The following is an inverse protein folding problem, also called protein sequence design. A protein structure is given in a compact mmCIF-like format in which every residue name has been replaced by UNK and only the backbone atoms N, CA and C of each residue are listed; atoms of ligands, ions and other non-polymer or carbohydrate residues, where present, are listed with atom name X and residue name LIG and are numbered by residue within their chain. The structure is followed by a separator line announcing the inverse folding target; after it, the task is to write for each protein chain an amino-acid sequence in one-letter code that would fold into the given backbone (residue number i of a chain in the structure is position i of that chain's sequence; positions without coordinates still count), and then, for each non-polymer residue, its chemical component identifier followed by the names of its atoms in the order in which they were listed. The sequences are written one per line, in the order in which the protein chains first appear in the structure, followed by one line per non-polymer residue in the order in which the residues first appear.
data_IF_465276433647
#
_entry.id   IF_465276433647
#
_cell.length_a   1.000
_cell.length_b   1.000
_cell.length_c   1.000
_cell.angle_alpha   90.00
_cell.angle_beta   90.00
_cell.angle_gamma   90.00
#
_symmetry.space_group_name_H-M   'P 1'
#
loop_
_entity.id
_entity.type
_entity.pdbx_description
1 polymer ?
#
# COMPACT_ATOMS: atom_id res chain seq x y z
N UNK A 1 -16.93 7.55 -3.66
CA UNK A 1 -16.66 8.84 -3.58
C UNK A 1 -15.85 9.19 -2.19
N UNK A 2 -14.75 9.96 -2.55
CA UNK A 2 -13.69 11.00 -1.38
C UNK A 2 -12.98 10.79 -0.86
N UNK A 3 -11.73 10.20 -0.88
CA UNK A 3 -10.69 11.68 -0.87
C UNK A 3 -9.80 11.57 -1.80
N UNK A 4 -9.15 11.97 -2.86
CA UNK A 4 -8.28 12.13 -3.65
C UNK A 4 -6.79 13.17 -2.61
N UNK A 5 -6.23 12.27 -1.42
CA UNK A 5 -4.90 12.84 -1.18
C UNK A 5 -3.46 11.99 -1.69
N UNK A 6 -3.11 12.37 -2.99
CA UNK A 6 -1.80 11.53 -3.17
C UNK A 6 -0.55 12.22 -2.45
N UNK A 7 -0.75 13.05 -2.10
CA UNK A 7 0.56 13.90 -1.42
C UNK A 7 -0.19 14.42 -0.02
N UNK A 8 0.30 14.28 0.95
CA UNK A 8 0.51 15.13 2.67
C UNK A 8 1.62 15.88 2.97
N UNK A 9 1.36 16.80 3.51
CA UNK A 9 2.27 17.89 4.14
C UNK A 9 2.33 17.60 5.54
N UNK A 10 3.58 17.61 5.92
CA UNK A 10 3.92 17.47 7.51
C UNK A 10 5.09 18.70 7.83
N UNK A 11 5.41 19.75 8.82
CA UNK A 11 6.16 20.63 8.89
C UNK A 11 6.80 21.03 7.48
N UNK A 12 6.56 21.31 6.78
CA UNK A 12 7.41 22.10 5.24
C UNK A 12 8.01 20.66 4.46
N UNK A 13 7.23 19.78 4.91
CA UNK A 13 7.91 18.29 4.18
C UNK A 13 6.76 17.50 3.27
N UNK A 14 7.19 17.11 2.29
CA UNK A 14 5.55 16.28 1.43
C UNK A 14 6.36 14.64 0.97
N UNK A 15 4.87 13.98 1.45
CA UNK A 15 4.85 12.32 0.78
C UNK A 15 3.89 11.90 0.11
N UNK A 16 4.22 11.18 -0.86
CA UNK A 16 3.43 10.77 -1.66
C UNK A 16 2.78 9.48 -0.85
N UNK A 17 1.19 9.22 -1.14
CA UNK A 17 0.46 8.16 -0.78
C UNK A 17 -0.51 7.37 -1.89
N UNK A 18 -0.50 6.27 -1.96
CA UNK A 18 -1.64 5.50 -2.79
C UNK A 18 -2.48 4.52 -2.17
N UNK A 19 -3.56 4.00 -2.25
CA UNK A 19 -4.16 3.22 -1.43
C UNK A 19 -4.82 2.46 -2.47
N UNK A 20 -5.39 1.09 -2.38
CA UNK A 20 -5.45 -0.05 -2.97
C UNK A 20 -5.41 -1.18 -2.32
N UNK A 21 -6.67 -2.04 -2.75
CA UNK A 21 -6.86 -3.30 -2.29
C UNK A 21 -6.48 -3.92 -0.38
N UNK A 22 -7.04 -2.76 0.21
CA UNK A 22 -6.90 -2.90 1.70
C UNK A 22 -5.27 -2.28 1.84
N UNK A 23 -4.27 -2.18 1.14
CA UNK A 23 -3.13 -1.24 1.10
C UNK A 23 -3.11 0.35 0.56
N UNK A 24 -1.89 0.24 1.76
CA UNK A 24 -1.28 1.85 1.35
C UNK A 24 0.02 1.80 1.28
N UNK A 25 0.60 2.26 0.35
CA UNK A 25 1.20 2.83 -0.26
C UNK A 25 2.40 4.38 0.04
N UNK A 26 3.46 3.84 0.73
CA UNK A 26 3.94 5.60 0.91
C UNK A 26 5.33 5.39 0.29
N UNK A 27 5.66 6.91 0.29
CA UNK A 27 7.12 7.29 0.25
C UNK A 27 7.89 8.28 1.28
N UNK A 28 9.26 8.19 1.46
CA UNK A 28 9.64 9.06 2.66
C UNK A 28 9.18 10.41 3.02
N UNK A 29 8.95 11.18 3.05
CA UNK A 29 9.39 12.62 3.39
C UNK A 29 10.37 13.20 2.52
N UNK A 30 9.37 14.52 1.73
CA UNK A 30 10.69 15.13 0.44
C UNK A 30 10.41 16.42 1.48
N UNK A 31 11.55 17.20 1.01
CA UNK A 31 11.93 18.84 1.10
C UNK A 31 10.94 19.25 0.26
N UNK A 32 10.67 18.97 -1.07
CA UNK A 32 10.24 19.39 -2.46
C UNK A 32 8.58 19.11 -2.67
N UNK A 33 7.95 19.44 -2.95
CA UNK A 33 6.77 19.33 -3.57
C UNK A 33 6.96 18.06 -4.78
N UNK A 34 7.48 18.77 -5.63
CA UNK A 34 7.71 18.73 -6.76
C UNK A 34 8.56 17.02 -6.82
N UNK A 35 9.14 16.50 -5.82
CA UNK A 35 9.47 15.60 -5.80
C UNK A 35 8.56 14.47 -5.39
N UNK A 36 7.62 15.16 -4.61
CA UNK A 36 6.48 14.29 -3.86
C UNK A 36 5.20 14.06 -5.44
N UNK A 37 5.19 15.03 -5.86
CA UNK A 37 4.59 14.76 -7.37
C UNK A 37 5.21 14.12 -8.19
N UNK A 38 6.49 13.75 -8.28
CA UNK A 38 7.12 12.56 -9.22
C UNK A 38 6.98 10.72 -8.54
N UNK A 39 7.34 11.17 -7.36
CA UNK A 39 7.39 10.51 -6.37
C UNK A 39 5.34 9.76 -5.92
N UNK A 40 4.59 9.98 -6.55
CA UNK A 40 3.59 9.93 -6.88
C UNK A 40 3.10 9.33 -7.80
N UNK A 41 3.70 9.72 -8.86
CA UNK A 41 3.51 8.76 -10.72
C UNK A 41 4.38 7.80 -10.54
N UNK A 42 5.38 7.59 -9.65
CA UNK A 42 5.74 6.10 -9.46
C UNK A 42 4.70 5.32 -8.93
N UNK A 43 3.85 5.63 -7.65
CA UNK A 43 3.23 4.80 -6.83
C UNK A 43 1.72 4.68 -7.80
N UNK A 44 1.30 5.77 -8.15
CA UNK A 44 0.47 5.62 -9.38
C UNK A 44 0.51 4.20 -10.46
N UNK A 45 1.88 4.16 -11.56
CA UNK A 45 2.03 3.07 -11.76
C UNK A 45 2.21 1.74 -11.22
N UNK A 46 2.29 1.63 -9.80
CA UNK A 46 2.78 0.86 -9.32
C UNK A 46 1.39 0.22 -9.24
N UNK A 47 0.22 1.04 -8.32
CA UNK A 47 -1.25 0.87 -8.84
C UNK A 47 -2.05 0.22 -9.44
N UNK A 48 -1.36 0.93 -10.81
CA UNK A 48 -2.23 0.69 -11.99
C UNK A 48 -1.88 -0.89 -12.41
N UNK A 49 -0.42 -1.08 -12.06
CA UNK A 49 0.78 -2.47 -12.51
C UNK A 49 -0.50 -3.31 -11.63
N UNK A 50 -0.97 -3.58 -9.91
CA UNK A 50 -1.31 -4.39 -9.48
C UNK A 50 -2.89 -4.64 -10.21
N UNK A 51 -3.64 -3.09 -10.08
CA UNK A 51 -4.73 -3.21 -10.51
C UNK A 51 -5.34 -4.21 -12.20
N UNK A 52 -4.62 -3.69 -12.96
CA UNK A 52 -4.62 -4.32 -14.08
C UNK A 52 -4.50 -5.90 -13.95
N UNK A 53 -3.59 -6.50 -13.45
CA UNK A 53 -3.40 -7.90 -13.10
C UNK A 53 -3.77 -8.71 -11.79
N UNK A 54 -4.58 -7.82 -10.97
CA UNK A 54 -4.59 -8.97 -9.71
C UNK A 54 -6.03 -8.51 -9.47
N UNK A 55 -6.75 -7.52 -9.69
CA UNK A 55 -8.06 -6.38 -9.22
C UNK A 55 -9.14 -7.97 -9.04
N UNK A 56 -8.59 -8.74 -10.06
CA UNK A 56 -10.02 -9.90 -9.53
C UNK A 56 -9.73 -11.03 -8.67
N UNK A 57 -8.28 -11.33 -8.57
CA UNK A 57 -8.07 -12.51 -7.72
C UNK A 57 -7.70 -11.61 -6.10
N UNK A 58 -8.59 -12.98 -5.25
CA UNK A 58 -8.76 -12.76 -3.62
C UNK A 58 -7.57 -12.94 -3.02
N UNK A 59 -6.87 -14.01 -3.31
CA UNK A 59 -5.61 -13.68 -2.71
C UNK A 59 -4.44 -13.63 -3.88
N UNK A 60 -3.45 -12.62 -3.94
CA UNK A 60 -2.24 -12.10 -4.26
C UNK A 60 -1.17 -12.82 -4.69
N UNK A 61 -0.78 -13.80 -5.74
CA UNK A 61 0.38 -14.65 -5.61
C UNK A 61 1.64 -13.42 -5.14
N UNK A 62 1.96 -13.59 -3.88
CA UNK A 62 3.37 -12.40 -3.38
C UNK A 62 4.48 -12.64 -4.38
N UNK A 63 5.12 -13.56 -4.37
CA UNK A 63 6.27 -13.41 -5.43
C UNK A 63 6.32 -12.68 -6.55
N UNK A 64 5.11 -12.70 -7.53
CA UNK A 64 4.46 -12.16 -8.70
C UNK A 64 4.18 -10.66 -8.56
N UNK A 65 3.74 -10.34 -7.99
CA UNK A 65 3.19 -9.21 -6.98
C UNK A 65 4.61 -7.97 -6.83
N UNK A 66 5.61 -8.98 -6.15
CA UNK A 66 6.85 -8.20 -5.59
C UNK A 66 7.76 -7.99 -6.92
N UNK A 67 7.92 -9.44 -7.38
CA UNK A 67 8.53 -9.24 -8.92
C UNK A 67 8.11 -7.64 -9.77
N UNK A 68 7.08 -8.01 -9.43
CA UNK A 68 6.23 -6.78 -10.73
C UNK A 68 6.14 -5.03 -10.25
N UNK A 69 6.24 -5.35 -8.63
CA UNK A 69 6.34 -3.81 -8.38
C UNK A 69 7.92 -3.56 -8.63
N UNK A 70 8.86 -4.28 -7.74
CA UNK A 70 10.03 -3.95 -8.42
C UNK A 70 10.55 -3.52 -10.14
N UNK A 71 9.89 -4.52 -11.13
CA UNK A 71 9.81 -4.03 -12.58
C UNK A 71 9.67 -3.01 -12.85
N UNK A 72 8.53 -2.32 -12.09
CA UNK A 72 7.76 -0.74 -12.14
C UNK A 72 8.90 0.06 -11.65
N UNK A 73 9.86 -0.07 -10.70
CA UNK A 73 10.27 0.49 -9.80
C UNK A 73 11.63 1.27 -11.05
N UNK A 74 12.27 0.10 -11.58
CA UNK A 74 13.37 -0.22 -12.24
C UNK A 74 13.13 0.32 -13.57
N UNK A 75 12.17 0.15 -14.09
CA UNK A 75 11.43 1.02 -15.64
C UNK A 75 11.44 2.69 -14.90
N UNK A 76 10.89 2.73 -14.02
CA UNK A 76 10.93 4.38 -13.15
C UNK A 76 12.43 5.06 -13.26
N UNK A 77 13.31 4.55 -12.73
CA UNK A 77 14.32 4.85 -12.40
C UNK A 77 15.07 4.76 -10.89
N UNK A 78 14.16 4.05 -10.04
CA UNK A 78 14.52 4.17 -8.58
C UNK A 78 14.50 2.92 -8.13
N UNK A 79 13.95 2.75 -7.06
CA UNK A 79 14.38 1.55 -6.15
C UNK A 79 13.23 1.40 -5.27
N UNK A 80 13.26 0.54 -4.33
CA UNK A 80 12.57 0.74 -2.99
C UNK A 80 13.47 1.74 -2.05
N UNK A 81 14.82 1.83 -1.81
CA UNK A 81 15.16 2.38 -0.87
C UNK A 81 14.90 4.17 -1.29
N UNK A 82 15.57 4.25 -2.34
CA UNK A 82 15.34 5.45 -2.85
C UNK A 82 14.29 6.18 -3.00
N UNK A 83 13.32 5.40 -3.34
CA UNK A 83 11.51 6.00 -2.40
C UNK A 83 11.69 6.10 -1.65
N UNK A 84 11.82 5.39 -0.52
CA UNK A 84 11.50 5.21 0.76
C UNK A 84 10.44 4.31 0.88
N UNK A 85 9.95 3.63 0.06
CA UNK A 85 9.00 2.89 -0.32
C UNK A 85 8.26 1.81 1.12
N UNK A 86 7.09 2.00 1.43
CA UNK A 86 6.80 0.95 2.62
C UNK A 86 5.19 0.71 2.22
N UNK A 87 4.61 -0.08 3.14
CA UNK A 87 3.06 -0.45 2.98
C UNK A 87 3.00 -0.36 4.49
N UNK A 88 1.65 -0.02 4.72
CA UNK A 88 0.39 -0.69 5.21
C UNK A 88 -0.67 -1.32 5.00
N UNK A 89 -1.21 -2.08 5.37
CA UNK A 89 -2.87 -2.31 5.67
C UNK A 89 -3.67 -1.24 6.16
N UNK A 90 -4.72 -0.53 5.17
CA UNK A 90 -5.77 -0.04 5.80
C UNK A 90 -7.16 -0.37 5.59
N UNK A 91 -7.71 -0.73 6.89
CA UNK A 91 -9.32 -0.72 7.16
C UNK A 91 -10.18 -0.03 7.70
N UNK A 92 -11.18 0.32 6.88
CA UNK A 92 -12.52 1.14 7.67
C UNK A 92 -13.13 0.63 8.32
N UNK A 93 -13.70 0.95 9.62
CA UNK A 93 -14.75 0.18 10.76
C UNK A 93 -16.08 0.68 10.19
N UNK A 94 -16.81 -0.55 10.59
CA UNK A 94 -18.26 0.07 10.40
C UNK A 94 -18.97 0.86 9.54
N UNK A 95 -18.60 1.55 10.61
CA UNK A 95 -19.23 3.26 10.84
C UNK A 95 -18.50 4.55 9.59
N UNK A 96 -16.95 3.64 8.54
CA UNK A 96 -16.36 4.38 7.96
C UNK A 96 -15.48 5.84 8.55
N UNK A 97 -15.65 5.86 9.73
CA UNK A 97 -15.31 7.29 10.73
C UNK A 97 -13.88 6.56 10.81
N UNK A 98 -13.72 5.69 11.91
CA UNK A 98 -12.60 5.06 12.10
C UNK A 98 -11.83 4.36 10.63
N UNK A 99 -10.15 4.91 10.81
CA UNK A 99 -9.28 4.35 9.86
C UNK A 99 -8.18 3.55 10.81
N UNK A 100 -8.54 2.31 10.53
CA UNK A 100 -7.40 1.28 11.16
C UNK A 100 -6.29 1.03 10.35
N UNK A 101 -5.38 1.27 10.53
CA UNK A 101 -3.92 1.08 10.34
C UNK A 101 -2.75 -0.01 10.75
N UNK A 102 -2.09 -1.07 9.94
CA UNK A 102 -1.26 -2.07 10.54
C UNK A 102 -0.05 -1.40 10.67
N UNK A 103 1.12 -1.58 11.14
CA UNK A 103 2.68 -1.36 11.19
C UNK A 103 2.48 -1.04 9.58
N UNK A 104 3.19 -0.08 9.27
CA UNK A 104 4.61 0.02 8.11
C UNK A 104 5.55 -0.88 7.84
N UNK A 105 5.34 -1.17 7.16
CA UNK A 105 6.21 -2.91 6.50
C UNK A 105 6.90 -2.65 5.24
N UNK A 106 7.79 -3.60 4.97
CA UNK A 106 8.06 -4.38 3.41
C UNK A 106 7.08 -4.33 2.58
N UNK A 107 6.50 -4.52 1.17
CA UNK A 107 5.86 -4.79 0.42
C UNK A 107 5.20 -5.82 0.68
N UNK A 108 6.13 -7.28 0.41
CA UNK A 108 6.66 -8.52 0.69
C UNK A 108 5.44 -8.83 2.02
N UNK A 109 6.14 -8.40 3.19
CA UNK A 109 5.33 -8.62 4.62
C UNK A 109 3.70 -8.13 4.40
N UNK A 110 3.69 -6.99 4.41
CA UNK A 110 2.47 -6.27 3.68
C UNK A 110 1.04 -7.03 2.99
N UNK A 111 1.80 -7.69 1.93
CA UNK A 111 1.37 -8.76 1.25
C UNK A 111 1.23 -10.29 1.61
N UNK A 112 2.14 -10.85 2.75
CA UNK A 112 1.53 -11.99 3.58
C UNK A 112 0.56 -11.62 4.73
N UNK A 113 0.39 -10.31 5.27
CA UNK A 113 -0.40 -10.28 6.05
C UNK A 113 -1.80 -10.21 5.33
N UNK A 114 -1.74 -9.20 4.40
CA UNK A 114 -2.94 -9.07 3.53
C UNK A 114 -3.47 -10.43 3.29
N UNK A 115 -3.05 -11.48 2.83
CA UNK A 115 -3.65 -12.93 2.39
C UNK A 115 -3.97 -13.65 3.68
N UNK A 116 -3.46 -13.96 4.80
CA UNK A 116 -3.75 -14.07 5.81
C UNK A 116 -5.21 -13.61 6.47
N UNK A 117 -4.86 -12.36 6.46
CA UNK A 117 -6.57 -11.42 6.91
C UNK A 117 -7.20 -11.66 6.22
N UNK A 118 -7.12 -11.85 4.84
CA UNK A 118 -8.26 -12.39 3.64
C UNK A 118 -8.63 -13.77 4.33
N UNK A 119 -7.54 -14.82 4.53
CA UNK A 119 -8.12 -16.32 4.63
C UNK A 119 -8.73 -16.45 5.84
N UNK A 120 -8.29 -15.52 7.09
CA UNK A 120 -8.79 -15.57 8.31
C UNK A 120 -10.51 -15.09 8.29
N UNK A 121 -10.56 -14.00 7.45
CA UNK A 121 -11.63 -13.58 7.42
C UNK A 121 -13.22 -14.55 6.48
N UNK A 122 -12.33 -15.44 6.11
CA UNK A 122 -13.18 -16.90 5.20
C UNK A 122 -13.38 -17.16 6.48
N UNK A 123 -13.24 -17.46 7.14
CA UNK A 123 -13.18 -18.92 7.96
C UNK A 123 -14.04 -17.92 9.66
N UNK A 124 -13.79 -17.02 9.98
CA UNK A 124 -14.92 -15.80 10.96
C UNK A 124 -14.64 -14.61 11.36
N UNK A 125 -15.21 -14.14 11.64
CA UNK A 125 -14.61 -12.99 12.19
C UNK A 125 -13.70 -12.99 13.31
N UNK A 126 -13.92 -13.68 14.16
CA UNK A 126 -13.19 -14.13 15.14
C UNK A 126 -11.53 -14.36 15.13
N UNK A 127 -11.49 -15.56 13.52
CA UNK A 127 -10.18 -15.51 12.79
C UNK A 127 -10.07 -14.79 12.76
N UNK A 128 -10.50 -13.59 11.65
CA UNK A 128 -9.93 -12.39 11.34
C UNK A 128 -9.28 -11.50 12.41
N UNK A 129 -10.11 -11.11 13.83
CA UNK A 129 -9.70 -10.64 14.91
C UNK A 129 -8.62 -11.19 16.00
N UNK A 130 -8.20 -12.39 15.83
CA UNK A 130 -6.87 -12.69 16.08
C UNK A 130 -5.75 -12.93 15.25
N UNK A 131 -5.85 -12.86 13.97
CA UNK A 131 -4.53 -12.81 12.57
C UNK A 131 -4.31 -11.00 13.35
N UNK A 132 -5.19 -10.25 13.46
CA UNK A 132 -4.67 -8.76 13.36
C UNK A 132 -4.11 -8.01 14.98
N UNK A 133 -4.40 -8.80 15.25
CA UNK A 133 -3.69 -8.08 16.52
C UNK A 133 -2.69 -9.25 17.05
N UNK A 134 -2.07 -10.18 16.15
CA UNK A 134 -0.75 -11.02 16.23
C UNK A 134 -0.06 -10.59 15.19
#
# INVERSE_FOLDING_TARGET
GGRRRGISSRHGHYRAKVEYGFLTFFTRFQVGLEDAVEHHIVLVQIRNFIASRFHVLREWPVPEVVAGVQAALAESGTSEGDLGFSVSLTCYGLLRFTKICSPVVALKEALAIRNNLLLARRRSWAALRAEWVA
#
